data_IF_744950261124
#
_entry.id   IF_744950261124
#
_cell.length_a   1.000
_cell.length_b   1.000
_cell.length_c   1.000
_cell.angle_alpha   90.00
_cell.angle_beta   90.00
_cell.angle_gamma   90.00
#
_symmetry.space_group_name_H-M   'P 1'
#
loop_
_entity.id
_entity.type
_entity.pdbx_description
1 polymer ?
#
# COMPACT_ATOMS: atom_id res chain seq x y z
N UNK A 1 -2.47 -14.29 8.02
CA UNK A 1 -1.48 -13.38 8.64
C UNK A 1 -2.22 -11.64 8.44
N UNK A 2 -1.94 -10.97 9.13
CA UNK A 2 -2.73 -9.24 8.96
C UNK A 2 -2.45 -8.92 7.32
N UNK A 3 -1.87 -9.22 6.22
CA UNK A 3 -1.62 -8.90 5.02
C UNK A 3 -2.47 -9.95 4.30
N UNK A 4 -3.07 -10.73 4.67
CA UNK A 4 -4.66 -11.12 3.99
C UNK A 4 -5.69 -10.26 4.45
N UNK A 5 -5.87 -10.06 5.41
CA UNK A 5 -6.84 -8.98 5.75
C UNK A 5 -6.68 -7.82 4.99
N UNK A 6 -5.33 -7.40 5.22
CA UNK A 6 -5.33 -6.61 3.92
C UNK A 6 -5.93 -6.55 2.96
N UNK A 7 -5.60 -7.45 2.13
CA UNK A 7 -5.97 -7.95 0.67
C UNK A 7 -7.21 -7.82 0.86
N UNK A 8 -7.88 -8.84 2.01
CA UNK A 8 -9.58 -8.81 1.95
C UNK A 8 -10.27 -8.05 2.05
N UNK A 9 -9.91 -6.89 3.03
CA UNK A 9 -10.38 -5.81 3.14
C UNK A 9 -10.25 -4.83 1.71
N UNK A 10 -9.22 -4.98 1.01
CA UNK A 10 -9.34 -4.00 -0.07
C UNK A 10 -10.02 -4.46 -1.33
N UNK A 11 -9.79 -5.52 -1.32
CA UNK A 11 -10.80 -6.06 -2.28
C UNK A 11 -12.08 -6.32 -2.31
N UNK A 12 -12.66 -6.51 -1.22
CA UNK A 12 -14.21 -5.90 -0.48
C UNK A 12 -15.10 -5.02 -0.53
N UNK A 13 -14.15 -4.00 -0.45
CA UNK A 13 -14.20 -2.54 0.09
C UNK A 13 -14.03 -1.21 -1.10
N UNK A 14 -13.07 -1.93 -1.96
CA UNK A 14 -12.90 -1.22 -3.21
C UNK A 14 -13.50 -1.17 -4.22
N UNK A 15 -14.40 -2.14 -4.86
CA UNK A 15 -15.33 -2.31 -5.43
C UNK A 15 -16.81 -2.03 -5.14
N UNK A 16 -16.85 -1.70 -3.90
CA UNK A 16 -18.37 -1.42 -3.23
C UNK A 16 -17.95 -0.16 -3.10
N UNK A 17 -18.68 0.71 -3.94
CA UNK A 17 -19.01 2.41 -4.02
C UNK A 17 -18.85 2.77 -2.63
N UNK A 18 -18.90 2.02 -1.73
CA UNK A 18 -19.23 2.59 -0.21
C UNK A 18 -18.05 3.41 0.87
N UNK A 19 -18.22 4.84 0.36
CA UNK A 19 -17.05 5.64 1.00
C UNK A 19 -17.07 4.89 2.40
N UNK A 20 -15.76 4.66 2.91
CA UNK A 20 -15.00 4.21 3.94
C UNK A 20 -15.65 4.62 5.25
N UNK A 21 -16.93 4.70 5.21
CA UNK A 21 -17.28 5.13 6.69
C UNK A 21 -18.18 3.50 7.60
N UNK A 22 -17.22 2.79 6.86
CA UNK A 22 -17.80 1.36 7.89
C UNK A 22 -16.90 1.13 9.33
N UNK A 23 -18.32 1.12 10.24
CA UNK A 23 -17.88 0.75 11.18
C UNK A 23 -16.81 -0.29 11.82
N UNK A 24 -15.73 0.28 12.24
CA UNK A 24 -14.95 -0.63 12.64
C UNK A 24 -15.46 -1.93 14.04
N UNK A 25 -16.27 -1.68 14.60
CA UNK A 25 -17.12 -3.03 15.20
C UNK A 25 -17.53 -3.89 14.31
N UNK A 26 -18.32 -3.07 12.85
CA UNK A 26 -18.49 -4.14 12.50
C UNK A 26 -17.85 -5.01 11.75
N UNK A 27 -16.68 -3.99 10.70
CA UNK A 27 -15.48 -4.97 10.46
C UNK A 27 -14.95 -5.78 11.08
N UNK A 28 -14.47 -5.81 12.45
CA UNK A 28 -14.33 -6.81 12.81
C UNK A 28 -15.17 -7.75 13.15
N UNK A 29 -16.33 -7.79 13.01
CA UNK A 29 -17.02 -8.96 13.65
C UNK A 29 -17.27 -9.70 12.45
N UNK A 30 -17.16 -9.02 10.72
CA UNK A 30 -17.02 -9.34 9.73
C UNK A 30 -16.30 -10.10 9.54
N UNK A 31 -14.60 -9.90 9.86
CA UNK A 31 -13.25 -10.50 9.59
C UNK A 31 -13.51 -11.26 10.74
N UNK A 32 -14.30 -11.71 12.04
CA UNK A 32 -13.64 -12.59 12.87
C UNK A 32 -14.60 -14.30 12.21
N UNK A 33 -15.83 -13.60 11.34
CA UNK A 33 -16.60 -14.32 10.69
C UNK A 33 -16.18 -15.00 9.43
N UNK A 34 -14.85 -14.45 8.51
CA UNK A 34 -14.71 -14.63 7.61
C UNK A 34 -13.72 -15.58 8.21
N UNK A 35 -12.95 -16.10 9.50
CA UNK A 35 -12.22 -16.86 10.46
C UNK A 35 -10.69 -16.51 10.32
N UNK A 36 -10.52 -15.11 10.56
CA UNK A 36 -9.39 -14.41 10.53
C UNK A 36 -8.81 -14.13 12.16
N UNK A 37 -7.69 -14.10 12.39
CA UNK A 37 -7.27 -14.25 13.89
C UNK A 37 -7.73 -12.67 14.48
N UNK A 38 -8.09 -12.65 15.69
CA UNK A 38 -8.72 -11.21 16.35
C UNK A 38 -7.34 -10.36 16.37
N UNK A 39 -6.17 -11.47 16.85
CA UNK A 39 -4.96 -10.95 16.68
C UNK A 39 -4.69 -9.74 15.90
N UNK A 40 -4.84 -10.92 14.49
CA UNK A 40 -4.05 -10.07 13.11
C UNK A 40 -5.14 -9.07 12.46
N UNK A 41 -6.39 -9.36 13.01
CA UNK A 41 -7.78 -8.26 12.37
C UNK A 41 -6.61 -6.95 13.33
N UNK A 42 -6.91 -6.88 14.49
CA UNK A 42 -6.45 -5.61 15.31
C UNK A 42 -4.92 -4.73 14.62
N UNK A 43 -4.02 -5.55 14.47
CA UNK A 43 -3.25 -5.30 13.85
C UNK A 43 -3.02 -4.61 12.56
N UNK A 44 -4.23 -5.57 11.39
CA UNK A 44 -4.44 -4.63 10.08
C UNK A 44 -4.87 -3.39 10.55
N UNK A 45 -5.89 -3.21 11.17
CA UNK A 45 -7.07 -2.06 11.35
C UNK A 45 -6.03 -0.99 11.90
N UNK A 46 -5.23 -1.22 13.08
CA UNK A 46 -4.31 -0.83 13.27
C UNK A 46 -3.21 0.35 12.25
N UNK A 47 -2.91 -0.74 11.49
CA UNK A 47 -1.64 -0.30 10.42
C UNK A 47 -2.70 0.87 9.24
N UNK A 48 -4.40 0.55 9.03
CA UNK A 48 -5.44 1.13 8.53
C UNK A 48 -5.34 2.11 9.40
N UNK A 49 -5.84 2.81 10.36
CA UNK A 49 -5.60 3.76 11.12
C UNK A 49 -4.15 4.65 10.78
N UNK A 50 -3.14 4.45 11.33
CA UNK A 50 -1.66 4.56 10.74
C UNK A 50 -1.26 5.20 9.38
N UNK A 51 -2.36 4.53 8.09
CA UNK A 51 -1.96 5.00 7.45
C UNK A 51 -2.96 6.12 6.44
N UNK A 52 -4.17 6.28 7.44
CA UNK A 52 -4.70 7.54 7.22
C UNK A 52 -4.30 8.49 8.37
N UNK A 53 -3.41 8.39 9.32
CA UNK A 53 -2.92 9.43 9.90
C UNK A 53 -1.90 10.06 9.06
N UNK A 54 -0.85 9.31 8.31
CA UNK A 54 0.17 9.93 7.32
C UNK A 54 -0.44 10.80 6.42
N UNK A 55 -1.60 10.97 5.84
CA UNK A 55 -2.45 11.56 4.63
C UNK A 55 -2.33 12.71 5.46
N UNK A 56 -3.10 12.90 6.81
CA UNK A 56 -2.94 14.50 7.41
C UNK A 56 -1.74 14.92 8.54
N UNK A 57 -0.29 14.13 7.77
CA UNK A 57 0.62 14.46 8.15
C UNK A 57 1.85 15.54 7.77
N UNK A 58 1.78 17.16 7.74
CA UNK A 58 2.54 17.90 7.20
C UNK A 58 3.31 17.63 6.64
N UNK A 59 4.62 16.71 7.40
CA UNK A 59 5.77 16.30 7.81
C UNK A 59 5.88 15.41 6.12
N UNK A 60 5.14 15.05 5.26
CA UNK A 60 4.90 14.29 3.79
C UNK A 60 5.04 15.49 3.08
N UNK A 61 4.40 16.47 3.18
CA UNK A 61 4.10 17.65 2.40
C UNK A 61 5.77 18.59 2.07
N UNK A 62 5.88 18.84 3.62
CA UNK A 62 7.54 19.22 3.12
C UNK A 62 9.15 18.78 2.42
N UNK A 63 8.52 17.16 2.05
CA UNK A 63 9.33 16.66 1.24
C UNK A 63 8.93 17.01 -0.42
N UNK A 64 7.87 17.38 -0.20
CA UNK A 64 7.21 17.94 -1.65
C UNK A 64 8.59 19.19 -2.69
N UNK A 65 8.75 20.00 -1.40
CA UNK A 65 9.24 21.73 -1.83
C UNK A 65 10.92 20.86 -1.94
N UNK A 66 11.59 19.75 -1.88
CA UNK A 66 13.02 19.66 -2.12
C UNK A 66 13.00 18.40 -3.09
N UNK A 67 11.69 18.12 -3.57
CA UNK A 67 12.23 16.91 -4.87
C UNK A 67 12.24 17.37 -6.20
N UNK A 68 13.35 17.48 -6.53
CA UNK A 68 13.63 17.67 -7.98
C UNK A 68 13.56 16.28 -8.94
N UNK A 69 12.87 16.35 -9.68
CA UNK A 69 13.36 15.18 -10.56
C UNK A 69 13.57 14.04 -11.55
N UNK A 70 14.85 14.17 -10.75
CA UNK A 70 16.47 13.68 -10.80
C UNK A 70 16.57 12.83 -8.82
N UNK A 71 15.83 13.05 -7.88
CA UNK A 71 16.42 12.66 -7.08
C UNK A 71 16.11 11.11 -6.95
N UNK A 72 17.58 10.73 -6.96
CA UNK A 72 17.45 9.16 -6.46
C UNK A 72 17.31 8.37 -4.86
N UNK A 73 16.34 7.71 -4.48
CA UNK A 73 16.23 7.72 -3.23
C UNK A 73 17.57 6.37 -2.81
N UNK A 74 17.69 6.67 -1.63
CA UNK A 74 19.20 6.03 -0.93
C UNK A 74 18.04 5.68 0.06
N UNK A 75 18.16 3.62 -0.14
CA UNK A 75 17.99 3.33 1.06
C UNK A 75 19.30 2.59 2.09
N UNK A 76 18.04 2.64 3.13
CA UNK A 76 18.66 2.38 4.06
C UNK A 76 19.34 0.46 4.59
N UNK A 77 20.07 0.11 5.53
CA UNK A 77 19.92 -1.56 5.91
C UNK A 77 18.86 -1.91 5.61
N UNK A 78 18.25 -1.73 6.78
CA UNK A 78 16.52 -1.92 7.27
C UNK A 78 15.68 -2.19 6.24
N UNK A 79 15.92 -1.23 5.18
CA UNK A 79 14.75 -0.86 4.25
C UNK A 79 15.40 -2.37 3.24
N UNK A 80 16.70 -2.16 2.97
CA UNK A 80 17.35 -3.71 2.00
C UNK A 80 17.19 -4.52 2.66
N UNK A 81 17.01 -4.91 4.16
CA UNK A 81 16.93 -6.59 4.71
C UNK A 81 15.26 -6.41 4.16
N UNK A 82 14.43 -5.74 4.12
CA UNK A 82 12.46 -5.93 3.85
C UNK A 82 12.80 -5.76 2.72
N UNK A 83 12.79 -4.74 1.99
CA UNK A 83 12.87 -4.83 0.32
C UNK A 83 13.47 -5.57 -0.27
N UNK A 84 13.43 -6.55 -1.09
CA UNK A 84 13.85 -7.59 -1.98
C UNK A 84 14.55 -6.29 -3.10
N UNK A 85 15.17 -6.87 -3.50
CA UNK A 85 16.15 -6.22 -4.94
C UNK A 85 14.94 -5.75 -6.12
N UNK A 86 13.76 -6.73 -6.23
CA UNK A 86 12.86 -6.62 -6.84
C UNK A 86 11.76 -5.65 -6.48
N UNK A 87 11.53 -5.60 -5.24
CA UNK A 87 10.63 -4.63 -4.22
C UNK A 87 10.96 -3.34 -4.83
N UNK A 88 12.11 -3.20 -4.55
CA UNK A 88 12.60 -1.49 -4.93
C UNK A 88 12.85 -1.01 -6.31
N UNK A 89 12.71 -2.23 -7.24
CA UNK A 89 13.30 -2.21 -8.73
C UNK A 89 11.87 -1.98 -8.96
N UNK A 90 10.64 -1.91 -8.70
CA UNK A 90 9.14 -1.99 -8.72
C UNK A 90 8.47 -0.69 -8.09
N UNK A 91 9.04 -0.28 -7.52
CA UNK A 91 8.75 1.23 -6.74
C UNK A 91 9.79 2.39 -7.40
N UNK A 92 10.67 2.08 -7.91
CA UNK A 92 11.79 3.21 -8.75
C UNK A 92 11.08 2.58 -10.51
N UNK A 93 10.64 1.55 -11.03
CA UNK A 93 9.17 1.73 -11.86
C UNK A 93 8.42 2.56 -11.98
N UNK A 94 7.38 2.23 -10.77
CA UNK A 94 6.37 3.18 -10.48
C UNK A 94 6.67 4.55 -10.34
N UNK A 95 7.87 5.04 -10.01
CA UNK A 95 8.01 6.51 -10.18
C UNK A 95 8.44 6.98 -11.63
N UNK A 96 9.06 6.06 -12.33
CA UNK A 96 9.27 6.57 -13.61
C UNK A 96 8.16 6.62 -14.75
N UNK A 97 6.85 5.73 -14.31
CA UNK A 97 5.99 6.17 -14.81
C UNK A 97 4.86 7.00 -14.65
N UNK A 98 5.01 7.66 -13.59
CA UNK A 98 4.41 8.57 -12.73
C UNK A 98 3.39 8.42 -11.80
N UNK A 99 3.38 7.00 -11.61
CA UNK A 99 2.20 6.46 -10.78
C UNK A 99 2.54 6.40 -9.41
N UNK A 100 3.83 6.71 -9.09
CA UNK A 100 4.26 7.33 -7.38
C UNK A 100 4.47 8.39 -7.61
N UNK A 101 4.38 9.71 -7.07
CA UNK A 101 5.46 10.60 -6.62
C UNK A 101 6.57 10.18 -5.56
N UNK A 102 7.36 11.15 -5.37
CA UNK A 102 8.03 11.07 -4.05
C UNK A 102 7.61 11.06 -2.85
N UNK A 103 6.78 11.78 -2.53
CA UNK A 103 5.40 11.51 -1.31
C UNK A 103 5.20 10.51 -1.48
N UNK A 104 4.00 9.68 -2.27
CA UNK A 104 3.51 8.38 -2.08
C UNK A 104 4.52 7.54 -2.20
N UNK A 105 5.55 7.12 -2.20
CA UNK A 105 6.69 6.39 -2.76
C UNK A 105 7.34 6.31 -0.80
N UNK A 106 7.38 7.73 -0.21
CA UNK A 106 7.86 7.77 1.09
C UNK A 106 6.88 7.09 2.10
N UNK A 107 5.38 7.13 1.48
CA UNK A 107 4.09 6.56 2.59
C UNK A 107 4.67 5.16 2.47
N UNK A 108 4.65 4.60 0.79
CA UNK A 108 4.43 2.88 1.03
C UNK A 108 5.51 2.56 1.34
N UNK A 109 6.90 3.25 1.13
CA UNK A 109 8.15 2.67 2.42
C UNK A 109 7.71 2.51 3.63
N UNK A 110 7.43 3.65 4.73
CA UNK A 110 6.91 3.48 5.79
C UNK A 110 6.16 3.01 5.84
N UNK A 111 5.29 2.72 5.26
CA UNK A 111 3.87 1.81 5.57
C UNK A 111 4.62 0.02 5.51
N UNK A 112 5.18 0.01 4.42
CA UNK A 112 5.70 -1.35 4.75
C UNK A 112 7.19 -1.52 5.54
N UNK A 113 7.67 -0.68 6.59
CA UNK A 113 8.41 -0.84 7.66
C UNK A 113 7.55 -0.96 8.65
N UNK A 114 6.59 -0.49 8.96
CA UNK A 114 5.58 -1.06 9.64
C UNK A 114 4.51 -2.55 9.99
N UNK A 115 5.06 -2.58 8.52
CA UNK A 115 4.27 -4.53 8.67
C UNK A 115 4.63 -5.53 9.46
N UNK A 116 4.54 -5.80 10.30
CA UNK A 116 4.25 -7.04 11.57
C UNK A 116 4.28 -8.29 10.60
N UNK A 117 5.10 -8.50 9.52
CA UNK A 117 4.79 -9.92 8.71
C UNK A 117 6.11 -10.29 8.78
N UNK A 118 6.73 -11.88 8.68
CA UNK A 118 8.21 -12.09 8.29
C UNK A 118 8.64 -12.08 6.98
N UNK A 119 7.45 -12.83 6.45
CA UNK A 119 7.90 -12.50 4.91
C UNK A 119 6.65 -11.76 4.20
N UNK A 120 7.49 -11.06 3.06
CA UNK A 120 6.96 -9.78 2.62
C UNK A 120 7.83 -9.97 1.19
N UNK A 121 6.78 -9.97 -0.40
CA UNK A 121 7.09 -10.61 -1.67
C UNK A 121 6.87 -9.20 -2.89
N UNK A 122 6.78 -9.67 -3.64
CA UNK A 122 6.62 -8.50 -4.74
C UNK A 122 5.15 -8.51 -4.48
N UNK A 123 4.31 -9.52 -4.84
CA UNK A 123 2.84 -9.21 -4.74
C UNK A 123 2.10 -8.15 -3.11
N UNK A 124 2.69 -8.77 -2.35
CA UNK A 124 2.58 -7.83 -1.25
C UNK A 124 2.64 -6.00 -1.41
N UNK A 125 3.88 -6.14 -1.91
CA UNK A 125 4.12 -4.85 -1.83
C UNK A 125 3.08 -4.05 -3.40
N UNK A 126 2.98 -4.39 -3.92
CA UNK A 126 1.92 -4.01 -4.70
C UNK A 126 0.29 -3.94 -4.51
N UNK A 127 0.03 -4.56 -3.30
CA UNK A 127 -1.16 -4.45 -2.90
C UNK A 127 -0.80 -3.13 -1.44
N UNK A 128 0.22 -2.99 -1.24
CA UNK A 128 0.83 -1.91 -0.32
C UNK A 128 0.43 -0.62 -1.36
N UNK A 129 0.86 -0.31 -2.76
CA UNK A 129 1.58 0.69 -3.02
C UNK A 129 -0.28 0.57 -3.49
N UNK A 130 -1.20 -0.33 -4.05
CA UNK A 130 -2.51 0.12 -4.07
C UNK A 130 -3.47 0.94 -2.97
N UNK A 131 -3.33 0.00 -1.40
CA UNK A 131 -3.80 0.69 -0.66
C UNK A 131 -3.54 2.26 -0.65
N UNK A 132 -1.93 2.72 -0.71
CA UNK A 132 -1.73 4.22 -0.20
C UNK A 132 -2.19 4.96 -1.50
N UNK A 133 -2.56 4.70 -2.81
CA UNK A 133 -2.60 5.27 -3.99
C UNK A 133 -4.48 5.43 -3.68
N UNK A 134 -5.10 4.94 -3.32
CA UNK A 134 -6.41 4.84 -3.00
C UNK A 134 -6.38 5.54 -1.47
N UNK A 135 -5.60 5.67 -0.65
CA UNK A 135 -6.09 6.58 0.57
C UNK A 135 -5.48 7.92 0.47
N UNK A 136 -4.86 8.41 -0.85
CA UNK A 136 -4.20 9.53 -0.68
C UNK A 136 -5.20 10.11 -2.44
N UNK A 137 -6.63 11.51 -1.86
CA UNK A 137 -6.57 12.48 -3.24
C UNK A 137 -6.25 12.60 -4.40
N UNK A 138 -6.72 12.12 -5.04
CA UNK A 138 -5.98 13.01 -6.52
C UNK A 138 -5.64 11.72 -7.33
N UNK A 139 -5.25 10.63 -6.70
CA UNK A 139 -4.63 9.45 -7.35
C UNK A 139 -5.16 9.06 -8.33
N UNK A 140 -6.28 9.14 -8.76
CA UNK A 140 -7.27 8.52 -9.13
C UNK A 140 -7.01 7.70 -10.65
N UNK A 141 -6.24 8.29 -11.17
CA UNK A 141 -5.50 7.75 -12.34
C UNK A 141 -4.08 7.21 -12.01
N UNK A 142 -3.59 7.10 -11.24
CA UNK A 142 -2.05 6.26 -10.83
C UNK A 142 -2.66 5.29 -9.70
N UNK A 143 -3.91 4.86 -9.58
CA UNK A 143 -4.62 3.93 -8.90
C UNK A 143 -5.13 2.73 -10.48
N UNK A 144 -5.74 3.85 -11.56
CA UNK A 144 -5.95 2.87 -12.26
C UNK A 144 -5.18 1.93 -13.06
N UNK A 145 -3.85 2.90 -13.55
CA UNK A 145 -2.96 2.36 -14.22
C UNK A 145 -2.26 1.14 -13.17
N UNK A 146 -2.01 1.44 -11.74
CA UNK A 146 -1.53 -0.02 -10.81
C UNK A 146 -2.34 -1.29 -10.69
N UNK A 147 -3.78 -0.85 -10.88
CA UNK A 147 -4.60 -2.22 -11.29
C UNK A 147 -4.48 -3.04 -12.28
N UNK A 148 -4.73 -1.91 -13.40
CA UNK A 148 -3.80 -2.79 -14.55
C UNK A 148 -2.82 -3.60 -15.00
N UNK A 149 -1.53 -2.75 -14.10
CA UNK A 149 -0.31 -3.42 -13.88
C UNK A 149 -0.43 -4.79 -13.28
N UNK A 150 -1.49 -5.14 -12.56
CA UNK A 150 -1.76 -5.99 -11.24
C UNK A 150 -2.24 -7.16 -12.15
N UNK A 151 -3.53 -7.23 -13.13
CA UNK A 151 -3.86 -7.82 -13.70
C UNK A 151 -3.05 -7.86 -14.98
N UNK A 152 -2.09 -7.65 -15.51
CA UNK A 152 -1.47 -8.06 -16.58
C UNK A 152 -0.55 -8.47 -16.45
N UNK A 153 0.37 -8.76 -15.08
CA UNK A 153 0.78 -9.95 -14.59
C UNK A 153 0.03 -11.26 -14.23
N UNK A 154 -1.25 -10.68 -13.89
CA UNK A 154 -1.92 -11.99 -13.51
C UNK A 154 -2.38 -13.21 -15.26
N UNK A 155 -2.28 -12.19 -15.84
CA UNK A 155 -2.52 -12.80 -17.52
C UNK A 155 -1.54 -12.99 -18.10
N UNK A 156 -0.44 -13.48 -17.50
CA UNK A 156 0.49 -14.09 -18.28
C UNK A 156 0.55 -15.16 -19.41
N UNK A 157 0.34 -14.73 -20.43
CA UNK A 157 0.92 -15.62 -21.67
C UNK A 157 -0.42 -16.08 -22.39
N UNK A 158 -1.59 -15.54 -22.74
CA UNK A 158 -1.83 -16.12 -24.11
C UNK A 158 -1.34 -15.73 -25.07
N UNK A 159 -0.10 -15.72 -25.90
CA UNK A 159 0.30 -15.66 -27.17
C UNK A 159 0.61 -16.75 -27.97
#
# INVERSE_FOLDING_TARGET
MMMDILMYLFETYIHSDAELQVNQDELEDELLRAGFHQKDIYKALVWLEELAALQQSETHSAISVCSTSNSTRIYTTKECERLSIECRGFLTFLEQVNVLTTETREMVVDRIMGLETDEFELDDLKWIVLMVLFNVPGNENAYTLMEELLYTKEQGILH
#
